data_IF_556023541072
#
_entry.id   IF_556023541072
#
_cell.length_a   1.000
_cell.length_b   1.000
_cell.length_c   1.000
_cell.angle_alpha   90.00
_cell.angle_beta   90.00
_cell.angle_gamma   90.00
#
_symmetry.space_group_name_H-M   'P 1'
#
loop_
_entity.id
_entity.type
_entity.pdbx_description
1 polymer ?
#
# COMPACT_ATOMS: atom_id res chain seq x y z
N UNK A 1 -6.74 22.59 -2.05
CA UNK A 1 -6.02 22.45 -0.81
C UNK A 1 -4.94 20.98 -1.71
N UNK A 2 -3.73 20.99 -1.50
CA UNK A 2 -2.80 20.33 -1.91
C UNK A 2 -2.78 19.37 -1.13
N UNK A 3 -2.24 17.93 -1.44
CA UNK A 3 -2.48 17.20 -0.60
C UNK A 3 -1.13 17.20 0.48
N UNK A 4 -0.13 18.01 0.01
CA UNK A 4 0.81 18.76 1.01
C UNK A 4 0.26 19.35 2.35
N UNK A 5 -0.17 20.30 1.44
CA UNK A 5 -1.11 21.28 2.63
C UNK A 5 -2.08 21.29 3.22
N UNK A 6 -2.80 20.18 3.33
CA UNK A 6 -3.57 19.14 3.93
C UNK A 6 -3.23 18.49 5.18
N UNK A 7 -2.34 17.33 4.75
CA UNK A 7 -1.31 16.77 6.22
C UNK A 7 -1.04 17.97 6.36
N UNK A 8 -0.13 19.40 6.42
CA UNK A 8 0.24 20.13 7.16
C UNK A 8 -0.60 20.85 7.72
N UNK A 9 -1.83 21.67 7.47
CA UNK A 9 -3.30 21.75 8.20
C UNK A 9 -3.47 20.65 9.14
N UNK A 10 -3.30 19.68 8.72
CA UNK A 10 -3.98 18.40 10.01
C UNK A 10 -2.66 18.28 11.26
N UNK A 11 -1.70 18.11 10.97
CA UNK A 11 -0.68 17.95 11.71
C UNK A 11 -0.52 19.60 12.80
N UNK A 12 -0.80 20.59 12.08
CA UNK A 12 -0.93 21.73 12.92
C UNK A 12 -2.23 22.28 13.61
N UNK A 13 -3.08 21.59 13.51
CA UNK A 13 -4.52 21.12 14.06
C UNK A 13 -5.19 22.57 13.80
N UNK A 14 -5.20 22.50 12.39
CA UNK A 14 -6.24 23.15 11.47
C UNK A 14 -6.85 22.38 10.90
N UNK A 15 -8.60 23.09 10.06
CA UNK A 15 -9.10 22.34 9.94
C UNK A 15 -9.20 21.91 8.07
N UNK A 16 -8.93 20.90 7.75
CA UNK A 16 -8.17 20.58 6.07
C UNK A 16 -9.56 20.83 5.72
N UNK A 17 -9.49 20.96 4.30
CA UNK A 17 -11.00 20.50 3.66
C UNK A 17 -11.65 19.37 3.25
N UNK A 18 -10.87 18.23 3.61
CA UNK A 18 -11.06 16.54 4.08
C UNK A 18 -9.86 15.94 4.70
N UNK A 19 -10.54 14.83 5.29
CA UNK A 19 -9.33 13.91 6.01
C UNK A 19 -8.27 13.66 5.68
N UNK A 20 -6.99 14.00 5.57
CA UNK A 20 -5.80 13.30 4.76
C UNK A 20 -5.60 12.01 4.87
N UNK A 21 -5.12 11.31 3.86
CA UNK A 21 -5.30 9.89 3.45
C UNK A 21 -3.31 10.18 3.42
N UNK A 22 -2.95 8.79 4.13
CA UNK A 22 -1.54 8.83 3.91
C UNK A 22 -1.37 7.32 3.23
N UNK A 23 -1.23 7.28 2.30
CA UNK A 23 -0.31 5.83 1.76
C UNK A 23 1.26 5.81 2.13
N UNK A 24 1.48 6.07 3.57
CA UNK A 24 2.63 4.99 3.65
C UNK A 24 3.05 4.03 2.97
N UNK A 25 3.60 3.49 3.38
CA UNK A 25 5.18 2.24 3.00
C UNK A 25 5.71 1.73 4.04
N UNK A 26 5.15 0.84 4.73
CA UNK A 26 6.23 0.24 5.57
C UNK A 26 6.88 -1.08 4.97
N UNK A 27 8.23 -1.01 5.42
CA UNK A 27 8.71 -2.57 5.11
C UNK A 27 7.70 -4.00 5.08
N UNK A 28 6.26 -3.42 6.27
CA UNK A 28 5.51 -4.73 6.17
C UNK A 28 3.73 -4.22 5.29
N UNK A 29 4.14 -2.93 4.62
CA UNK A 29 2.82 -2.42 3.81
C UNK A 29 3.20 -3.26 2.44
N UNK A 30 2.20 -4.34 2.02
CA UNK A 30 2.28 -5.49 1.17
C UNK A 30 1.01 -6.33 1.23
N UNK A 31 1.04 -7.17 0.22
CA UNK A 31 -0.23 -8.09 -0.12
C UNK A 31 0.64 -9.56 0.27
N UNK A 32 -0.20 -10.30 0.63
CA UNK A 32 0.33 -11.54 1.25
C UNK A 32 0.45 -12.43 -0.28
N UNK A 33 1.58 -13.44 -0.40
CA UNK A 33 2.15 -14.12 -1.48
C UNK A 33 0.98 -15.16 -2.48
N UNK A 34 0.05 -15.45 -1.59
CA UNK A 34 -0.56 -16.77 -2.14
C UNK A 34 -1.92 -15.62 -2.19
N UNK A 35 -2.13 -14.61 -1.99
CA UNK A 35 -3.21 -13.63 -2.07
C UNK A 35 -3.21 -12.89 -3.53
N UNK A 36 -1.21 -12.53 -4.19
CA UNK A 36 -1.55 -11.90 -4.75
C UNK A 36 -1.09 -13.00 -5.96
N UNK A 37 -0.74 -13.98 -5.75
CA UNK A 37 -0.49 -15.15 -6.68
C UNK A 37 -2.22 -16.03 -7.44
N UNK A 38 -3.13 -15.61 -6.78
CA UNK A 38 -4.87 -15.99 -7.15
C UNK A 38 -4.82 -14.83 -7.65
N UNK A 39 -4.45 -13.16 -7.30
CA UNK A 39 -4.59 -11.60 -7.98
C UNK A 39 -4.40 -11.81 -9.28
N UNK A 40 -3.09 -12.31 -9.59
CA UNK A 40 -2.41 -12.61 -10.99
C UNK A 40 -2.99 -13.13 -12.06
N UNK A 41 -3.36 -14.44 -11.07
CA UNK A 41 -4.38 -15.08 -12.69
C UNK A 41 -5.79 -14.97 -12.66
N UNK A 42 -6.32 -13.79 -11.56
CA UNK A 42 -7.46 -13.64 -11.91
C UNK A 42 -7.74 -12.36 -13.31
N UNK A 43 -6.68 -11.96 -13.29
CA UNK A 43 -6.27 -10.70 -13.99
C UNK A 43 -5.71 -11.12 -15.27
N UNK A 44 -5.34 -12.29 -15.45
CA UNK A 44 -4.49 -13.02 -17.00
C UNK A 44 -3.53 -12.72 -17.10
N UNK A 45 -2.82 -12.63 -16.11
CA UNK A 45 -1.19 -12.25 -16.31
C UNK A 45 -0.29 -13.59 -16.10
N UNK A 46 0.80 -13.09 -16.95
CA UNK A 46 2.06 -14.44 -17.63
C UNK A 46 1.97 -14.94 -15.88
N UNK A 47 2.07 -16.48 -16.15
CA UNK A 47 2.43 -17.18 -14.92
C UNK A 47 4.07 -17.24 -15.11
N UNK A 48 3.92 -16.67 -13.32
CA UNK A 48 5.71 -16.28 -13.36
C UNK A 48 5.63 -16.32 -11.40
N UNK A 49 6.47 -16.98 -10.77
CA UNK A 49 6.76 -17.38 -9.67
C UNK A 49 6.17 -16.12 -8.63
N UNK A 50 5.74 -16.10 -7.54
CA UNK A 50 5.80 -14.58 -6.89
C UNK A 50 6.97 -15.08 -6.25
N UNK A 51 7.78 -13.33 -5.83
CA UNK A 51 8.84 -13.64 -4.82
C UNK A 51 8.34 -13.45 -3.44
N UNK A 52 8.98 -14.34 -2.45
CA UNK A 52 8.12 -13.59 -1.00
C UNK A 52 9.00 -12.77 -1.02
N UNK A 53 8.98 -11.30 -0.37
CA UNK A 53 10.38 -10.41 0.18
C UNK A 53 10.45 -9.84 1.74
N UNK A 54 9.35 -10.42 2.21
CA UNK A 54 8.77 -9.75 3.57
C UNK A 54 8.67 -11.18 4.64
N UNK A 55 9.54 -11.91 4.98
CA UNK A 55 9.24 -14.04 5.06
C UNK A 55 8.56 -14.27 6.47
N UNK A 56 8.40 -12.86 7.03
CA UNK A 56 8.15 -13.04 8.44
C UNK A 56 6.07 -12.72 8.05
N UNK A 57 5.67 -11.91 7.12
CA UNK A 57 4.56 -11.69 7.11
C UNK A 57 3.69 -12.96 5.56
N UNK A 58 4.79 -13.12 5.05
CA UNK A 58 5.02 -13.89 3.82
C UNK A 58 4.19 -12.80 2.49
N UNK A 59 4.96 -11.79 2.92
CA UNK A 59 4.90 -10.38 1.35
C UNK A 59 5.46 -10.59 0.44
N UNK A 60 4.40 -10.64 -1.00
CA UNK A 60 4.93 -10.42 -2.15
C UNK A 60 5.80 -9.23 -2.82
N UNK A 61 6.41 -9.36 -3.47
CA UNK A 61 7.17 -8.42 -4.64
C UNK A 61 6.13 -8.45 -5.86
#
# INVERSE_FOLDING_TARGET
MTSRERIRRAINHEKPDRIPIDLGSTPVTGITASTYAKLRQALGLARSPVKVIEPFQILAE
#
